data_IF_247365919184
#
_entry.id   IF_247365919184
#
_cell.length_a   1.000
_cell.length_b   1.000
_cell.length_c   1.000
_cell.angle_alpha   90.00
_cell.angle_beta   90.00
_cell.angle_gamma   90.00
#
_symmetry.space_group_name_H-M   'P 1'
#
loop_
_entity.id
_entity.type
_entity.pdbx_description
1 polymer ?
#
# COMPACT_ATOMS: atom_id res chain seq x y z
N UNK A 1 -20.99 -8.87 -1.61
CA UNK A 1 -20.20 -10.11 -1.98
C UNK A 1 -18.69 -9.47 -1.97
N UNK A 2 -17.65 -10.63 -2.20
CA UNK A 2 -16.37 -10.35 -2.23
C UNK A 2 -16.50 -10.74 -3.53
N UNK A 3 -15.40 -9.39 -4.13
CA UNK A 3 -15.15 -9.59 -5.11
C UNK A 3 -13.35 -10.13 -5.81
N UNK A 4 -12.55 -9.89 -4.73
CA UNK A 4 -11.47 -10.56 -4.74
C UNK A 4 -10.95 -10.97 -3.52
N UNK A 5 -10.01 -11.82 -3.33
CA UNK A 5 -9.41 -12.37 -1.94
C UNK A 5 -7.97 -12.46 -2.81
N UNK A 6 -7.09 -12.02 -1.49
CA UNK A 6 -5.23 -12.34 -1.62
C UNK A 6 -5.11 -12.78 -0.45
N UNK A 7 -4.45 -13.87 -0.14
CA UNK A 7 -3.83 -14.34 1.25
C UNK A 7 -2.34 -14.48 0.90
N UNK A 8 -2.13 -13.80 2.05
CA UNK A 8 -0.62 -12.80 1.92
C UNK A 8 0.44 -14.42 3.01
N UNK A 9 -0.42 -14.71 4.19
CA UNK A 9 0.07 -15.80 4.73
C UNK A 9 -1.21 -16.11 5.40
N UNK A 10 -0.61 -17.28 6.53
CA UNK A 10 -2.37 -17.90 7.21
C UNK A 10 -2.48 -17.85 8.22
N UNK A 11 -2.28 -16.28 8.29
CA UNK A 11 -3.32 -15.13 9.12
C UNK A 11 -3.31 -13.56 8.45
N UNK A 12 -2.78 -13.66 7.46
CA UNK A 12 -3.05 -11.79 6.93
C UNK A 12 -3.89 -12.52 5.37
N UNK A 13 -5.05 -12.00 5.52
CA UNK A 13 -5.93 -12.25 4.04
C UNK A 13 -6.75 -10.64 4.00
N UNK A 14 -6.16 -10.25 2.75
CA UNK A 14 -7.12 -9.12 2.05
C UNK A 14 -8.34 -9.17 1.01
N UNK A 15 -9.19 -8.74 1.56
CA UNK A 15 -10.58 -8.83 0.29
C UNK A 15 -10.94 -7.58 -0.03
N UNK A 16 -11.42 -7.45 -1.42
CA UNK A 16 -12.16 -6.78 -1.92
C UNK A 16 -13.39 -6.57 -1.97
N UNK A 17 -14.35 -5.64 -0.94
CA UNK A 17 -15.69 -5.71 -1.02
C UNK A 17 -15.92 -4.88 -1.08
N UNK A 18 -17.17 -4.65 -1.82
CA UNK A 18 -18.09 -3.62 -1.57
C UNK A 18 -17.29 -2.28 -2.33
N UNK A 19 -16.76 -2.68 -3.24
CA UNK A 19 -15.51 -1.51 -3.58
C UNK A 19 -14.02 -1.15 -2.50
N UNK A 20 -14.14 -2.23 -1.16
CA UNK A 20 -13.25 -1.47 -0.65
C UNK A 20 -12.04 -2.51 -0.25
N UNK A 21 -10.92 -2.23 0.23
CA UNK A 21 -10.12 -2.88 0.49
C UNK A 21 -9.88 -3.43 1.85
N UNK A 22 -10.13 -4.87 2.74
CA UNK A 22 -10.04 -5.08 3.72
C UNK A 22 -9.34 -6.16 3.79
N UNK A 23 -8.69 -5.85 4.99
CA UNK A 23 -7.58 -6.22 6.18
C UNK A 23 -8.07 -7.53 6.75
N UNK A 24 -7.78 -8.93 7.06
CA UNK A 24 -8.26 -9.77 8.33
C UNK A 24 -6.91 -10.33 8.41
N UNK A 25 -6.75 -10.29 9.82
CA UNK A 25 -6.32 -10.77 11.09
C UNK A 25 -6.30 -11.78 11.78
N UNK A 26 -5.97 -12.82 11.28
CA UNK A 26 -6.57 -14.23 11.88
C UNK A 26 -8.06 -14.29 11.87
N UNK A 27 -8.70 -14.07 10.35
CA UNK A 27 -9.88 -13.98 10.43
C UNK A 27 -11.13 -12.62 10.68
N UNK A 28 -10.50 -11.91 11.47
CA UNK A 28 -10.80 -10.92 11.64
C UNK A 28 -10.33 -9.27 11.20
N UNK A 29 -11.51 -8.66 10.88
CA UNK A 29 -11.54 -7.31 9.82
C UNK A 29 -10.88 -6.80 10.83
N UNK A 30 -9.50 -5.69 9.79
CA UNK A 30 -8.57 -4.61 10.67
C UNK A 30 -9.06 -3.47 9.21
N UNK A 31 -9.51 -2.95 10.03
CA UNK A 31 -9.65 -1.13 8.94
C UNK A 31 -8.56 -0.11 8.78
N UNK A 32 -7.33 -0.28 8.70
CA UNK A 32 -6.51 0.52 9.39
C UNK A 32 -5.86 0.51 7.76
N UNK A 33 -5.64 -0.04 6.76
CA UNK A 33 -5.71 0.06 5.45
C UNK A 33 -6.08 1.33 4.74
N UNK A 34 -5.52 2.67 5.05
CA UNK A 34 -6.63 3.97 4.70
C UNK A 34 -5.97 4.25 2.89
N UNK A 35 -4.48 4.00 2.53
CA UNK A 35 -4.11 4.47 1.72
C UNK A 35 -2.65 3.94 0.92
N UNK A 36 -3.02 4.04 -0.56
CA UNK A 36 -1.76 4.37 -0.85
C UNK A 36 -0.72 5.17 -1.04
N UNK A 37 0.62 5.11 -0.47
CA UNK A 37 1.22 6.90 -0.34
C UNK A 37 1.85 6.76 -1.21
N UNK A 38 2.90 6.18 -1.89
CA UNK A 38 3.51 6.73 -3.27
C UNK A 38 3.22 6.30 -4.71
N UNK A 39 3.27 7.54 -5.31
CA UNK A 39 2.92 7.34 -6.68
C UNK A 39 4.42 7.97 -7.03
N UNK A 40 5.36 7.52 -7.35
CA UNK A 40 6.55 7.89 -8.34
C UNK A 40 6.60 7.98 -9.75
N UNK A 41 6.88 8.87 -10.07
CA UNK A 41 6.55 9.51 -11.68
C UNK A 41 7.85 9.05 -12.12
N UNK A 42 8.51 8.36 -13.62
CA UNK A 42 9.31 7.73 -13.96
C UNK A 42 10.34 8.87 -13.60
N UNK A 43 10.77 9.61 -14.08
CA UNK A 43 11.39 11.00 -13.94
C UNK A 43 11.88 11.43 -12.69
N UNK A 44 11.47 10.70 -11.61
CA UNK A 44 12.13 10.63 -10.29
C UNK A 44 12.91 9.79 -9.48
N UNK A 45 12.30 8.92 -10.80
CA UNK A 45 12.59 7.38 -9.83
C UNK A 45 14.26 6.85 -9.61
N UNK A 46 15.27 7.83 -10.09
CA UNK A 46 16.94 7.68 -9.88
C UNK A 46 16.77 8.61 -8.71
N UNK A 47 16.04 8.98 -8.01
CA UNK A 47 16.30 9.94 -6.95
C UNK A 47 15.71 8.76 -5.26
N UNK A 48 15.44 7.51 -5.66
CA UNK A 48 14.94 6.40 -4.80
C UNK A 48 16.23 5.43 -5.03
N UNK A 49 17.17 5.58 -5.55
CA UNK A 49 18.07 4.07 -5.70
C UNK A 49 19.03 3.73 -4.49
N UNK A 50 19.15 4.72 -3.73
CA UNK A 50 19.66 4.70 -2.32
C UNK A 50 18.73 4.79 -1.42
N UNK A 51 17.47 4.84 -1.40
CA UNK A 51 16.79 4.59 -0.25
C UNK A 51 16.56 3.14 1.00
N UNK A 52 16.69 4.00 2.20
CA UNK A 52 16.92 2.60 3.06
C UNK A 52 15.26 2.40 4.04
N UNK A 53 14.23 3.24 3.90
CA UNK A 53 12.84 2.88 3.98
C UNK A 53 11.93 3.81 2.78
N UNK A 54 10.72 3.20 3.21
CA UNK A 54 9.77 3.96 2.20
C UNK A 54 9.03 5.14 3.22
N UNK A 55 9.68 5.32 3.95
CA UNK A 55 9.41 6.80 4.99
C UNK A 55 10.70 7.88 4.30
N UNK A 56 11.97 7.64 4.29
CA UNK A 56 12.73 7.95 3.17
C UNK A 56 12.49 7.89 1.71
N UNK A 57 11.77 7.69 1.06
CA UNK A 57 11.05 8.00 0.02
C UNK A 57 10.12 8.79 0.34
N UNK A 58 9.42 8.74 1.26
CA UNK A 58 8.11 9.64 0.76
C UNK A 58 8.70 11.39 1.72
N UNK A 59 9.65 11.14 1.95
CA UNK A 59 10.43 12.57 2.12
C UNK A 59 10.87 12.43 1.06
N UNK A 60 12.01 12.40 0.26
CA UNK A 60 12.58 13.00 -0.83
C UNK A 60 11.57 13.22 -1.73
N UNK A 61 10.94 12.22 -2.89
CA UNK A 61 10.00 12.81 -3.21
C UNK A 61 8.95 13.80 -2.72
N UNK A 62 8.49 14.28 -1.68
CA UNK A 62 7.72 15.14 -0.65
C UNK A 62 6.05 14.33 -1.12
N UNK A 63 5.94 13.52 -1.02
CA UNK A 63 4.72 12.66 -1.61
C UNK A 63 3.75 13.06 -0.33
N UNK A 64 2.73 13.13 -0.84
CA UNK A 64 1.69 13.19 0.53
C UNK A 64 0.70 12.45 0.29
N UNK A 65 -0.18 12.48 0.98
CA UNK A 65 -1.52 11.46 1.54
C UNK A 65 -2.38 11.14 -0.04
N UNK A 66 -2.60 10.15 -0.13
CA UNK A 66 -3.06 9.66 -1.85
C UNK A 66 -4.26 10.64 -2.42
N UNK A 67 -4.69 11.20 -2.03
CA UNK A 67 -5.75 12.11 -2.43
C UNK A 67 -4.76 13.37 -3.08
N UNK A 68 -3.55 13.75 -2.30
CA UNK A 68 -3.18 15.33 -3.16
C UNK A 68 -2.29 14.74 -4.54
N UNK A 69 -1.88 13.08 -4.32
CA UNK A 69 -1.19 12.66 -5.48
C UNK A 69 -2.30 12.35 -6.72
N UNK A 70 -3.23 11.91 -6.39
CA UNK A 70 -4.32 12.02 -7.35
C UNK A 70 -4.80 13.40 -7.83
N UNK A 71 -5.00 14.13 -7.01
CA UNK A 71 -5.51 15.06 -7.78
C UNK A 71 -4.28 15.95 -8.21
N UNK A 72 -3.01 16.12 -8.16
CA UNK A 72 -1.80 16.82 -8.87
C UNK A 72 -1.34 15.93 -10.04
N UNK A 73 -1.85 14.74 -9.96
CA UNK A 73 -1.23 13.67 -11.26
C UNK A 73 -2.63 13.61 -12.42
N UNK A 74 -3.70 14.18 -12.16
CA UNK A 74 -4.78 13.75 -12.15
C UNK A 74 -4.95 12.04 -12.14
N UNK A 75 -4.77 11.17 -11.47
CA UNK A 75 -4.95 9.78 -11.53
C UNK A 75 -5.86 9.57 -10.94
N UNK A 76 -6.55 8.73 -11.36
CA UNK A 76 -8.14 7.65 -10.76
C UNK A 76 -7.39 6.09 -10.63
N UNK A 77 -7.43 5.59 -9.69
CA UNK A 77 -7.60 4.41 -9.14
C UNK A 77 -8.76 3.89 -9.67
N UNK A 78 -9.31 2.27 -10.23
CA UNK A 78 -10.22 1.57 -10.07
C UNK A 78 -10.21 0.89 -8.12
N UNK A 79 -11.19 0.48 -7.73
CA UNK A 79 -10.83 -0.30 -6.68
C UNK A 79 -10.05 -1.55 -6.81
N UNK A 80 -9.93 -1.82 -7.75
CA UNK A 80 -9.29 -3.17 -8.13
C UNK A 80 -7.65 -2.81 -7.89
N UNK A 81 -7.14 -1.99 -8.81
CA UNK A 81 -5.90 -1.11 -9.18
C UNK A 81 -5.59 -0.76 -6.95
N UNK A 82 -6.28 -0.11 -6.84
CA UNK A 82 -5.83 -0.09 -5.32
C UNK A 82 -5.72 -1.27 -4.52
N UNK A 83 -6.62 -2.00 -4.77
CA UNK A 83 -6.47 -3.56 -4.24
C UNK A 83 -5.49 -4.21 -4.24
N UNK A 84 -4.97 -4.51 -5.68
CA UNK A 84 -3.54 -4.68 -6.15
C UNK A 84 -2.29 -4.46 -5.44
N UNK A 85 -2.18 -3.13 -5.49
CA UNK A 85 -1.25 -2.07 -4.91
C UNK A 85 -1.16 -2.20 -3.11
N UNK A 86 -2.32 -2.74 -2.11
CA UNK A 86 -2.17 -2.74 -1.08
C UNK A 86 -1.94 -4.53 -0.59
N UNK A 87 -2.02 -5.30 -1.80
CA UNK A 87 -1.72 -6.24 -1.63
C UNK A 87 -0.37 -6.62 -2.14
N UNK A 88 0.03 -6.19 -2.75
CA UNK A 88 2.26 -6.06 -3.28
C UNK A 88 2.66 -5.47 -2.28
N UNK A 89 2.14 -4.58 -1.74
CA UNK A 89 2.74 -3.47 -0.23
C UNK A 89 2.43 -5.00 1.42
N UNK A 90 1.98 -5.65 1.20
CA UNK A 90 1.69 -6.43 2.50
C UNK A 90 2.42 -7.97 1.93
N UNK A 91 2.12 -8.23 0.72
CA UNK A 91 3.05 -9.28 0.41
C UNK A 91 4.93 -9.26 0.20
N UNK A 92 5.39 -8.11 -0.20
CA UNK A 92 6.41 -7.87 0.19
C UNK A 92 6.92 -7.44 1.34
N UNK A 93 6.39 -6.78 2.21
CA UNK A 93 6.14 -6.79 3.92
C UNK A 93 6.51 -8.18 4.20
N UNK A 94 5.52 -8.96 4.37
CA UNK A 94 5.51 -10.27 4.86
C UNK A 94 7.15 -11.31 4.16
N UNK A 95 7.02 -11.34 2.51
CA UNK A 95 8.56 -11.79 2.26
C UNK A 95 9.76 -11.35 2.69
N UNK A 96 9.92 -10.32 3.24
CA UNK A 96 11.18 -9.60 3.77
C UNK A 96 11.17 -9.51 5.38
N UNK A 97 10.94 -11.08 5.95
CA UNK A 97 10.82 -10.83 7.36
C UNK A 97 10.10 -10.18 8.08
N UNK A 98 8.85 -9.11 7.78
CA UNK A 98 7.98 -8.28 8.49
C UNK A 98 9.08 -6.88 9.01
N UNK A 99 9.83 -6.55 7.66
CA UNK A 99 10.54 -5.49 7.82
C UNK A 99 10.22 -4.48 7.85
N UNK A 100 10.22 -3.58 8.58
CA UNK A 100 9.06 -2.84 8.78
C UNK A 100 9.68 -1.69 7.73
N UNK A 101 10.62 -1.67 7.49
CA UNK A 101 10.83 -0.40 6.47
C UNK A 101 10.74 -0.07 5.09
N UNK A 102 10.37 -1.51 4.93
CA UNK A 102 9.34 -1.58 3.53
C UNK A 102 7.78 -1.77 3.46
N UNK A 103 6.93 -0.71 4.52
CA UNK A 103 5.82 -0.57 4.92
C UNK A 103 5.84 1.06 5.50
N UNK A 104 4.96 1.77 5.02
CA UNK A 104 4.82 2.93 5.74
C UNK A 104 4.27 2.95 6.66
N UNK A 105 4.28 3.84 7.50
CA UNK A 105 3.65 4.24 8.89
C UNK A 105 2.34 4.20 8.48
N UNK A 106 1.50 4.49 7.94
CA UNK A 106 -0.01 4.51 7.87
C UNK A 106 -0.55 3.73 7.97
N UNK A 107 0.53 2.03 7.76
CA UNK A 107 -0.20 0.80 7.79
C UNK A 107 0.12 0.52 9.38
N UNK A 108 1.02 1.11 10.15
CA UNK A 108 2.01 0.63 11.27
C UNK A 108 0.99 0.80 12.66
N UNK A 109 0.21 1.44 12.43
CA UNK A 109 -0.61 2.15 13.84
C UNK A 109 -2.24 2.47 13.97
#
# INVERSE_FOLDING_TARGET
>A
MTVKEFVVNNLITLRLEGGKTNLYINGKLYIHCKSLILNIPINEIEMLEDIESIEEAVEKLKSTEEAEWKQKYNISLSPEEEFFGHCSNLQAWAENDYNPCIIAYHLAY
#
